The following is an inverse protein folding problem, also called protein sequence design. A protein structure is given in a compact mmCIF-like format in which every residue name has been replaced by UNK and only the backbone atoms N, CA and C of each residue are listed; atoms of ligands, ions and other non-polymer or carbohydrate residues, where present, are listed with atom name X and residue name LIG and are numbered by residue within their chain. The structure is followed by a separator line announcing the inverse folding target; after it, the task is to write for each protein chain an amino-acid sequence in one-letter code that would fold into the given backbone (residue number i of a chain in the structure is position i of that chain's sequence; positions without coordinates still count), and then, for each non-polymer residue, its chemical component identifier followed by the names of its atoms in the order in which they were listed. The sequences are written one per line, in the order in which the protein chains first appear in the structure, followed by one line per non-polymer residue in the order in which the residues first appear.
data_IF_070586504723
#
_entry.id   IF_070586504723
#
_cell.length_a   1.000
_cell.length_b   1.000
_cell.length_c   1.000
_cell.angle_alpha   90.00
_cell.angle_beta   90.00
_cell.angle_gamma   90.00
#
_symmetry.space_group_name_H-M   'P 1'
#
loop_
_entity.id
_entity.type
_entity.pdbx_description
1 polymer ?
#
# COMPACT_ATOMS: atom_id res chain seq x y z
N UNK A 1 -28.08 16.02 47.57
CA UNK A 1 -27.29 14.91 46.51
C UNK A 1 -28.28 14.18 45.92
N UNK A 2 -29.42 14.75 44.78
CA UNK A 2 -30.62 14.56 43.80
C UNK A 2 -30.72 15.07 42.61
N UNK A 3 -29.61 16.31 42.29
CA UNK A 3 -29.91 16.93 41.17
C UNK A 3 -29.44 16.70 39.70
N UNK A 4 -28.34 15.60 39.28
CA UNK A 4 -27.48 15.22 38.79
C UNK A 4 -27.75 14.51 37.67
N UNK A 5 -29.43 13.61 38.06
CA UNK A 5 -29.79 12.61 36.87
C UNK A 5 -30.17 13.14 35.83
N UNK A 6 -31.12 14.34 35.65
CA UNK A 6 -32.15 14.77 34.84
C UNK A 6 -31.27 15.21 33.37
N UNK A 7 -30.23 15.98 33.39
CA UNK A 7 -29.51 16.23 32.40
C UNK A 7 -28.77 15.71 31.96
N UNK A 8 -28.41 14.15 32.13
CA UNK A 8 -28.18 13.06 31.10
C UNK A 8 -29.39 12.73 29.90
N UNK A 9 -30.52 12.53 30.09
CA UNK A 9 -31.73 12.04 29.40
C UNK A 9 -32.27 13.29 28.16
N UNK A 10 -31.82 14.19 28.35
CA UNK A 10 -32.24 15.16 27.23
C UNK A 10 -31.27 15.26 25.88
N UNK A 11 -29.60 14.96 26.52
CA UNK A 11 -28.80 15.45 25.73
C UNK A 11 -28.80 13.67 24.70
N UNK A 12 -29.42 12.42 25.32
CA UNK A 12 -29.80 11.23 24.18
C UNK A 12 -30.42 11.15 23.42
N UNK A 13 -31.92 12.05 24.00
CA UNK A 13 -32.66 12.36 22.87
C UNK A 13 -32.08 13.13 21.49
N UNK A 14 -31.55 14.43 21.67
CA UNK A 14 -31.42 15.18 20.70
C UNK A 14 -30.26 14.16 19.67
N UNK A 15 -29.45 13.43 19.74
CA UNK A 15 -28.51 12.68 19.45
C UNK A 15 -29.38 11.88 18.36
N UNK A 16 -30.51 11.28 18.89
CA UNK A 16 -31.26 10.40 18.08
C UNK A 16 -32.24 10.88 17.29
N UNK A 17 -33.02 12.02 17.39
CA UNK A 17 -33.34 13.21 16.58
C UNK A 17 -32.55 13.46 15.05
N UNK A 18 -31.02 14.10 15.83
CA UNK A 18 -30.48 14.19 14.59
C UNK A 18 -30.17 13.25 13.59
N UNK A 19 -29.66 11.58 14.06
CA UNK A 19 -29.65 10.49 13.25
C UNK A 19 -30.95 10.00 12.23
N UNK A 20 -31.36 10.58 12.63
CA UNK A 20 -32.81 10.50 12.42
C UNK A 20 -33.02 11.48 10.99
N UNK A 21 -32.73 12.24 10.79
CA UNK A 21 -32.91 13.82 10.11
C UNK A 21 -32.04 13.25 9.09
N UNK A 22 -30.96 12.84 9.33
CA UNK A 22 -29.87 12.47 8.12
C UNK A 22 -30.08 11.37 7.65
N UNK A 23 -31.02 10.71 7.86
CA UNK A 23 -31.58 9.51 7.24
C UNK A 23 -32.62 9.69 6.10
N UNK A 24 -33.30 10.91 6.79
CA UNK A 24 -34.68 11.20 5.41
C UNK A 24 -33.89 11.97 4.44
N UNK A 25 -32.49 13.02 4.99
CA UNK A 25 -32.35 13.48 3.69
C UNK A 25 -31.49 12.52 2.93
N UNK A 26 -32.20 12.00 1.96
CA UNK A 26 -32.23 11.49 0.54
C UNK A 26 -30.80 11.49 -0.36
N UNK A 27 -29.79 10.89 0.27
CA UNK A 27 -29.07 11.13 -0.95
C UNK A 27 -29.40 10.32 -2.47
N UNK A 28 -29.78 11.16 -3.00
CA UNK A 28 -30.30 10.59 -4.30
C UNK A 28 -28.71 10.01 -4.35
N UNK A 29 -28.24 8.98 -5.10
CA UNK A 29 -27.15 8.07 -5.40
C UNK A 29 -27.28 8.74 -7.27
N UNK A 30 -26.27 9.49 -7.51
CA UNK A 30 -26.55 9.51 -8.63
C UNK A 30 -26.42 8.74 -9.82
N UNK A 31 -27.17 8.64 -10.90
CA UNK A 31 -27.40 7.01 -11.91
C UNK A 31 -26.10 7.18 -12.05
N UNK A 32 -25.68 5.41 -12.20
CA UNK A 32 -24.88 4.86 -12.42
C UNK A 32 -24.60 5.39 -13.58
N UNK A 33 -23.57 5.85 -14.70
CA UNK A 33 -23.38 6.30 -16.19
C UNK A 33 -24.13 4.98 -16.88
N UNK A 34 -24.78 4.73 -17.43
CA UNK A 34 -25.29 3.64 -18.38
C UNK A 34 -24.70 3.74 -19.69
N UNK A 35 -23.04 3.49 -19.39
CA UNK A 35 -22.39 3.60 -20.81
C UNK A 35 -21.65 1.90 -20.24
N UNK A 36 -22.81 1.31 -20.36
CA UNK A 36 -22.07 -0.45 -20.92
C UNK A 36 -20.93 -0.20 -21.54
N UNK A 37 -19.78 -0.45 -21.06
CA UNK A 37 -18.33 -1.08 -21.90
C UNK A 37 -18.85 -1.66 -23.07
N UNK A 38 -19.49 -1.60 -24.33
CA UNK A 38 -18.96 -2.34 -25.57
C UNK A 38 -17.51 -2.73 -25.60
N UNK A 39 -17.14 -4.45 -24.85
CA UNK A 39 -16.38 -5.24 -25.26
C UNK A 39 -16.19 -5.13 -27.12
N UNK A 40 -15.73 -4.52 -27.43
CA UNK A 40 -15.77 -5.10 -29.00
C UNK A 40 -15.11 -6.26 -29.15
N UNK A 41 -15.50 -7.17 -29.11
CA UNK A 41 -14.41 -8.28 -29.84
C UNK A 41 -13.48 -7.71 -30.78
N UNK A 42 -12.63 -8.74 -30.86
CA UNK A 42 -11.45 -8.26 -31.74
C UNK A 42 -11.96 -9.07 -32.93
N UNK A 43 -11.92 -8.85 -33.57
CA UNK A 43 -11.91 -9.25 -35.12
C UNK A 43 -11.33 -10.21 -35.44
N UNK A 44 -11.85 -11.77 -35.04
CA UNK A 44 -11.34 -12.95 -35.47
C UNK A 44 -11.31 -12.95 -37.18
N UNK A 45 -10.32 -12.58 -38.00
CA UNK A 45 -10.07 -12.70 -38.78
C UNK A 45 -8.75 -12.36 -39.49
N UNK A 46 -8.05 -11.92 -38.65
CA UNK A 46 -6.56 -12.10 -39.24
C UNK A 46 -5.68 -13.13 -39.22
N UNK A 47 -6.05 -14.42 -40.32
CA UNK A 47 -5.04 -15.18 -40.51
C UNK A 47 -3.40 -14.47 -40.63
N UNK A 48 -2.53 -14.74 -40.23
CA UNK A 48 -1.07 -14.38 -40.15
C UNK A 48 -0.83 -14.86 -41.42
N UNK A 49 -0.52 -13.92 -42.58
CA UNK A 49 -0.31 -14.42 -43.35
C UNK A 49 1.02 -14.99 -43.69
N UNK A 50 1.89 -16.18 -43.81
CA UNK A 50 2.86 -16.81 -44.01
C UNK A 50 4.11 -15.83 -44.40
N UNK A 51 5.15 -15.61 -44.07
CA UNK A 51 6.13 -14.99 -43.60
C UNK A 51 6.96 -15.09 -45.32
N UNK A 52 6.17 -14.16 -45.74
CA UNK A 52 6.87 -13.68 -47.34
C UNK A 52 8.56 -14.35 -47.26
N UNK A 53 9.35 -14.99 -47.58
CA UNK A 53 10.31 -15.26 -48.02
C UNK A 53 11.36 -14.53 -48.01
N UNK A 54 12.41 -14.31 -46.56
CA UNK A 54 13.31 -13.09 -46.64
C UNK A 54 14.28 -13.35 -47.63
N UNK A 55 14.46 -12.27 -48.74
CA UNK A 55 15.73 -12.64 -49.60
C UNK A 55 16.40 -12.53 -48.02
N UNK A 56 17.62 -13.38 -48.95
CA UNK A 56 19.47 -13.54 -48.49
C UNK A 56 20.22 -12.30 -48.57
N UNK A 57 19.67 -10.87 -48.07
CA UNK A 57 20.24 -10.09 -48.34
C UNK A 57 21.91 -10.01 -47.54
N UNK A 58 22.90 -9.81 -48.79
CA UNK A 58 24.09 -10.11 -48.33
C UNK A 58 24.37 -9.17 -47.46
N UNK A 59 24.79 -9.33 -46.42
CA UNK A 59 25.07 -7.94 -45.33
C UNK A 59 26.18 -7.85 -45.68
N UNK A 60 26.71 -6.56 -45.79
CA UNK A 60 27.80 -6.33 -45.55
C UNK A 60 28.86 -6.50 -44.20
N UNK A 61 30.07 -7.23 -44.20
CA UNK A 61 30.62 -7.63 -43.83
C UNK A 61 31.04 -6.28 -42.12
N UNK A 62 30.48 -6.57 -41.05
CA UNK A 62 30.82 -5.67 -40.01
C UNK A 62 31.85 -5.83 -39.19
N UNK A 63 32.51 -4.85 -39.45
CA UNK A 63 34.24 -5.32 -38.80
C UNK A 63 33.90 -5.54 -37.62
N UNK A 64 34.77 -6.72 -37.40
CA UNK A 64 35.13 -7.22 -36.09
C UNK A 64 35.05 -6.71 -35.04
N UNK A 65 34.45 -6.91 -33.95
CA UNK A 65 34.36 -6.13 -32.89
C UNK A 65 35.95 -6.25 -32.26
N UNK A 66 36.89 -5.29 -31.89
CA UNK A 66 37.97 -5.08 -31.51
C UNK A 66 37.85 -5.84 -29.96
N UNK A 67 38.62 -6.96 -29.82
CA UNK A 67 38.87 -7.75 -28.67
C UNK A 67 38.89 -5.97 -27.42
N UNK A 68 37.94 -6.58 -26.23
CA UNK A 68 37.55 -5.62 -25.15
C UNK A 68 38.62 -5.62 -24.51
N UNK A 69 39.71 -4.86 -24.09
CA UNK A 69 40.61 -5.31 -23.03
C UNK A 69 39.69 -5.28 -21.95
N UNK A 70 40.76 -6.83 -21.37
CA UNK A 70 40.25 -7.81 -20.00
C UNK A 70 40.13 -6.98 -18.75
N UNK A 71 39.00 -6.37 -18.34
CA UNK A 71 38.62 -5.62 -17.68
C UNK A 71 38.98 -6.17 -16.32
N UNK A 72 39.91 -5.74 -15.66
CA UNK A 72 40.22 -5.39 -14.27
C UNK A 72 39.28 -6.33 -13.38
N UNK A 73 39.49 -6.93 -12.38
CA UNK A 73 38.22 -7.11 -11.39
C UNK A 73 37.47 -5.92 -10.76
N UNK A 74 36.10 -5.67 -10.81
CA UNK A 74 35.36 -4.29 -10.37
C UNK A 74 36.74 -4.03 -8.71
N UNK A 75 36.95 -3.52 -8.34
CA UNK A 75 37.31 -3.13 -7.21
C UNK A 75 36.06 -2.40 -6.63
N UNK A 76 35.39 -3.24 -5.81
CA UNK A 76 34.27 -2.59 -5.03
C UNK A 76 35.61 -2.25 -3.54
N UNK A 77 34.82 -0.81 -3.56
CA UNK A 77 35.90 -0.03 -2.30
C UNK A 77 35.22 -0.70 -1.12
N UNK A 78 35.98 -1.20 -1.02
CA UNK A 78 35.87 -1.89 1.07
C UNK A 78 35.04 -0.61 1.76
N UNK A 79 34.22 0.71 1.40
CA UNK A 79 33.40 1.21 2.44
C UNK A 79 32.93 0.57 3.10
N UNK A 80 33.53 0.35 4.15
CA UNK A 80 32.57 0.39 5.93
C UNK A 80 31.58 1.11 5.98
N UNK A 81 31.44 2.16 5.05
CA UNK A 81 30.82 3.23 5.45
C UNK A 81 29.35 2.58 5.20
N UNK A 82 28.94 1.75 4.49
CA UNK A 82 27.57 0.94 4.31
C UNK A 82 27.33 0.26 4.69
N UNK A 83 28.01 -0.81 5.90
CA UNK A 83 28.22 -1.39 7.04
C UNK A 83 27.79 -0.93 7.87
N UNK A 84 28.63 0.30 8.49
CA UNK A 84 28.32 1.81 9.42
C UNK A 84 26.71 1.67 9.46
N UNK A 85 25.69 2.04 8.50
CA UNK A 85 24.68 2.28 8.68
C UNK A 85 23.78 0.91 9.16
N UNK A 86 23.83 0.50 10.21
CA UNK A 86 23.50 -0.33 11.01
C UNK A 86 22.18 0.38 11.52
N UNK A 87 20.92 -0.53 10.64
CA UNK A 87 19.57 0.01 11.45
C UNK A 87 19.66 0.34 12.81
N UNK A 88 19.51 1.28 13.04
CA UNK A 88 18.96 2.18 14.55
C UNK A 88 18.16 0.86 15.07
N UNK A 89 18.84 -0.16 15.78
CA UNK A 89 18.23 -0.71 16.74
C UNK A 89 16.88 -0.38 17.14
N UNK A 90 16.37 0.98 17.66
CA UNK A 90 15.10 1.56 18.01
C UNK A 90 13.98 1.47 16.47
N UNK A 91 14.09 0.87 15.79
CA UNK A 91 13.63 0.65 14.32
C UNK A 91 13.19 -0.74 13.91
N UNK A 92 14.81 -1.36 14.92
CA UNK A 92 13.97 -3.11 14.94
C UNK A 92 11.97 -3.11 15.37
N UNK A 93 11.66 -4.22 14.24
CA UNK A 93 10.54 -5.08 14.21
C UNK A 93 10.36 -5.48 15.44
N UNK A 94 11.22 -5.97 16.63
CA UNK A 94 10.74 -6.31 17.68
C UNK A 94 10.65 -5.08 18.90
N UNK A 95 11.69 -3.82 18.35
CA UNK A 95 11.80 -2.64 19.48
C UNK A 95 10.61 -2.02 19.11
N UNK A 96 10.36 -1.81 18.01
CA UNK A 96 8.78 -1.20 17.23
C UNK A 96 7.47 -1.62 18.19
N UNK A 97 7.64 -2.75 18.23
CA UNK A 97 6.05 -3.76 18.63
C UNK A 97 6.46 -3.65 19.94
N UNK A 98 7.38 -3.98 21.18
CA UNK A 98 7.45 -3.38 22.49
C UNK A 98 6.80 -1.70 22.61
N UNK A 99 7.43 -1.06 21.74
CA UNK A 99 7.45 0.68 21.81
C UNK A 99 5.91 0.97 21.57
N UNK A 100 5.04 0.26 20.28
CA UNK A 100 3.64 0.49 20.44
C UNK A 100 2.83 -0.28 21.49
N UNK A 101 3.25 -1.45 22.09
CA UNK A 101 2.53 -1.82 22.88
C UNK A 101 2.53 -1.25 24.57
N UNK A 102 3.40 -0.43 24.15
CA UNK A 102 4.06 0.30 25.94
C UNK A 102 3.22 1.72 26.14
N UNK A 103 3.11 2.22 24.49
CA UNK A 103 2.34 3.35 24.59
C UNK A 103 1.36 3.49 24.72
N UNK A 104 0.27 4.78 25.43
CA UNK A 104 -0.70 5.23 25.31
C UNK A 104 -1.65 5.02 24.49
N UNK A 105 -2.90 4.72 24.64
CA UNK A 105 -3.84 4.80 23.36
C UNK A 105 -4.51 5.90 23.27
N UNK A 106 -4.53 7.05 22.04
CA UNK A 106 -5.68 8.18 22.22
C UNK A 106 -6.75 7.67 21.50
N UNK A 107 -7.45 7.62 21.09
CA UNK A 107 -8.79 6.55 20.70
C UNK A 107 -8.69 7.55 19.45
N UNK A 108 -8.69 8.63 19.63
CA UNK A 108 -9.13 9.60 18.63
C UNK A 108 -7.82 9.65 17.53
N UNK A 109 -6.95 9.50 18.00
CA UNK A 109 -5.56 10.40 17.00
C UNK A 109 -5.24 8.68 16.63
N UNK A 110 -5.90 7.71 17.25
CA UNK A 110 -5.47 6.13 16.68
C UNK A 110 -6.95 5.92 15.54
N UNK A 111 -7.99 6.33 15.98
CA UNK A 111 -9.09 6.36 14.75
C UNK A 111 -8.83 7.12 13.29
N UNK A 112 -7.78 8.27 13.46
CA UNK A 112 -7.80 9.01 12.26
C UNK A 112 -6.56 8.65 11.54
N UNK A 113 -5.43 7.96 11.84
CA UNK A 113 -4.27 7.05 11.56
C UNK A 113 -5.16 6.19 10.77
N UNK A 114 -6.13 4.68 11.68
CA UNK A 114 -6.45 3.84 10.79
C UNK A 114 -7.46 4.27 9.64
N UNK A 115 -8.41 5.35 9.77
CA UNK A 115 -8.64 5.53 8.43
C UNK A 115 -7.70 6.30 7.41
N UNK A 116 -6.41 7.02 7.43
CA UNK A 116 -5.66 7.18 6.14
C UNK A 116 -4.99 5.84 6.08
N UNK A 117 -5.07 5.06 7.11
CA UNK A 117 -3.85 3.99 6.44
C UNK A 117 -4.81 2.87 5.47
N UNK A 118 -6.35 3.14 5.75
CA UNK A 118 -7.26 2.29 5.50
C UNK A 118 -7.47 2.67 3.95
N UNK A 119 -7.43 3.86 3.90
CA UNK A 119 -8.07 4.47 2.82
C UNK A 119 -6.74 4.66 1.61
N UNK A 120 -5.23 4.28 2.06
CA UNK A 120 -4.24 3.98 1.44
C UNK A 120 -4.26 2.07 1.22
N UNK A 121 -4.10 1.68 2.14
CA UNK A 121 -4.29 0.17 1.70
C UNK A 121 -5.62 -0.38 0.83
N UNK A 122 -6.68 0.69 1.03
CA UNK A 122 -7.92 0.18 0.04
C UNK A 122 -7.60 0.49 -1.73
N UNK A 123 -6.52 1.35 -1.72
CA UNK A 123 -5.93 1.27 -3.28
C UNK A 123 -5.17 0.30 -3.93
N UNK A 124 -4.17 -0.64 -2.81
CA UNK A 124 -3.45 -1.78 -3.42
C UNK A 124 -4.38 -2.77 -3.43
N UNK A 125 -3.70 -2.88 -5.25
CA UNK A 125 -4.18 -4.97 -5.45
C UNK A 125 -3.70 -5.91 -4.61
N UNK A 126 -4.70 -7.09 -4.73
CA UNK A 126 -3.96 -8.32 -4.38
C UNK A 126 -3.54 -8.49 -2.74
N UNK A 127 -3.83 -7.76 -1.95
CA UNK A 127 -4.25 -7.69 -0.82
C UNK A 127 -5.47 -8.16 -0.46
N UNK A 128 -5.34 -9.09 0.90
CA UNK A 128 -6.65 -9.90 1.85
C UNK A 128 -6.68 -8.58 2.66
N UNK A 129 -8.02 -7.80 2.03
CA UNK A 129 -8.51 -6.91 2.91
C UNK A 129 -9.16 -7.44 4.36
N UNK A 130 -10.06 -8.27 4.11
CA UNK A 130 -10.80 -9.06 4.93
C UNK A 130 -9.51 -9.18 6.56
N UNK A 131 -8.46 -9.59 6.17
CA UNK A 131 -6.91 -10.28 6.79
C UNK A 131 -6.42 -9.04 7.55
N UNK A 132 -6.99 -7.90 6.70
CA UNK A 132 -5.68 -6.85 7.21
C UNK A 132 -6.25 -6.44 8.61
N UNK A 133 -4.98 -6.54 9.35
CA UNK A 133 -4.82 -5.89 11.07
C UNK A 133 -3.58 -4.37 11.12
N UNK A 134 -4.55 -2.81 11.79
CA UNK A 134 -4.04 -2.67 11.67
C UNK A 134 -4.22 -1.80 13.11
N UNK A 135 -3.53 -1.77 14.13
CA UNK A 135 -2.89 -1.93 15.60
C UNK A 135 -2.05 -0.03 15.43
N UNK A 136 -2.85 1.12 16.23
CA UNK A 136 -2.57 2.29 16.20
C UNK A 136 -2.48 2.60 17.64
N UNK A 137 -1.48 3.36 17.92
CA UNK A 137 -1.28 4.28 19.96
C UNK A 137 -1.80 5.34 19.67
N UNK A 138 -0.89 6.32 20.21
CA UNK A 138 -1.20 7.94 19.71
C UNK A 138 0.03 8.04 18.86
N UNK A 139 1.23 7.62 18.34
CA UNK A 139 1.90 8.17 17.12
C UNK A 139 2.47 7.06 17.03
N UNK A 140 2.50 5.97 17.08
CA UNK A 140 2.69 4.55 16.28
C UNK A 140 1.62 3.46 15.46
N UNK A 141 1.64 3.67 14.68
CA UNK A 141 1.00 1.72 14.51
C UNK A 141 1.23 0.96 13.88
N UNK A 142 1.15 -0.06 13.49
CA UNK A 142 1.13 -1.32 13.05
C UNK A 142 0.39 -1.64 12.31
N UNK A 143 0.72 -2.27 11.03
CA UNK A 143 0.04 -2.62 9.93
C UNK A 143 0.29 -3.82 9.79
N UNK A 144 -0.43 -5.27 9.49
CA UNK A 144 -0.10 -6.36 8.96
C UNK A 144 -1.32 -6.92 8.13
N UNK A 145 -0.69 -8.10 7.43
CA UNK A 145 -1.82 -8.48 6.73
C UNK A 145 -1.06 -9.16 5.13
N UNK A 146 -1.92 -10.36 5.03
CA UNK A 146 -1.66 -11.51 4.12
C UNK A 146 -2.01 -10.88 2.55
N UNK A 147 -1.26 -11.57 1.64
CA UNK A 147 -1.69 -11.12 0.10
C UNK A 147 -2.76 -12.00 -0.27
N UNK A 148 -3.45 -11.65 -1.03
CA UNK A 148 -5.13 -12.08 -1.67
C UNK A 148 -4.48 -13.73 -1.81
N UNK A 149 -5.06 -14.16 -1.34
CA UNK A 149 -5.25 -16.09 -1.74
C UNK A 149 -4.60 -16.66 -3.18
N UNK A 150 -3.90 -17.47 -4.14
CA UNK A 150 -3.90 -17.36 -5.09
C UNK A 150 -2.99 -16.73 -6.05
N UNK A 151 -2.59 -15.39 -5.21
CA UNK A 151 -1.45 -14.39 -5.95
C UNK A 151 -0.63 -15.12 -6.62
N UNK A 152 -0.09 -14.58 -7.37
CA UNK A 152 0.81 -14.84 -8.62
C UNK A 152 2.11 -14.30 -7.92
N UNK A 153 3.40 -15.09 -7.46
CA UNK A 153 4.53 -14.20 -7.59
C UNK A 153 4.57 -12.79 -8.35
N UNK A 154 3.94 -12.52 -9.42
CA UNK A 154 3.65 -11.30 -10.20
C UNK A 154 2.92 -10.31 -9.19
N UNK A 155 2.00 -11.02 -8.79
CA UNK A 155 0.84 -10.28 -8.12
C UNK A 155 1.29 -9.53 -6.84
N UNK A 156 2.51 -10.28 -6.42
CA UNK A 156 2.88 -10.46 -4.76
C UNK A 156 4.03 -8.76 -5.16
N UNK A 157 4.71 -9.44 -6.34
CA UNK A 157 5.84 -8.28 -6.07
C UNK A 157 5.02 -6.71 -6.79
N UNK A 158 3.85 -6.78 -7.60
CA UNK A 158 3.36 -5.55 -7.88
C UNK A 158 2.69 -4.84 -6.75
N UNK A 159 2.16 -5.85 -5.63
CA UNK A 159 1.42 -5.50 -4.44
C UNK A 159 2.57 -4.72 -3.77
N UNK A 160 3.92 -5.42 -3.22
CA UNK A 160 5.01 -5.02 -2.68
C UNK A 160 5.68 -3.62 -3.23
N UNK A 161 5.48 -3.50 -4.47
CA UNK A 161 5.99 -1.61 -4.88
C UNK A 161 5.22 -1.15 -4.53
N UNK A 162 3.50 -0.81 -4.39
CA UNK A 162 2.87 -0.49 -4.46
C UNK A 162 2.96 -0.04 -2.48
N UNK A 163 2.94 -0.50 -1.84
CA UNK A 163 3.05 -0.64 -0.48
C UNK A 163 4.36 -0.11 -0.05
N UNK A 164 5.23 -0.41 -1.22
CA UNK A 164 6.55 1.05 -0.86
C UNK A 164 6.69 2.05 -1.76
N UNK A 165 5.99 1.96 -2.77
CA UNK A 165 5.61 3.58 -3.57
C UNK A 165 4.92 4.51 -3.11
N UNK A 166 4.51 5.87 -3.68
CA UNK A 166 3.80 6.86 -3.71
C UNK A 166 2.03 6.89 -3.21
N UNK A 167 1.98 5.22 -3.86
CA UNK A 167 0.37 4.69 -3.50
C UNK A 167 0.37 5.36 -2.10
N UNK A 168 1.05 4.19 -1.39
CA UNK A 168 0.74 4.57 -0.01
C UNK A 168 1.58 5.73 0.96
N UNK A 169 2.30 6.28 0.37
CA UNK A 169 3.29 7.08 0.78
C UNK A 169 2.66 8.82 1.04
N UNK A 170 2.25 8.55 -0.14
CA UNK A 170 1.52 9.93 -0.67
C UNK A 170 0.62 10.25 0.28
N UNK A 171 -0.46 9.69 0.67
CA UNK A 171 -1.67 9.63 1.49
C UNK A 171 -1.58 9.60 2.91
N UNK A 172 -0.65 8.71 3.45
CA UNK A 172 0.24 8.75 4.33
C UNK A 172 0.57 9.74 5.10
N UNK A 173 1.91 10.25 4.17
CA UNK A 173 2.18 11.62 4.48
C UNK A 173 1.26 13.01 4.71
N UNK A 174 -0.02 12.97 3.50
CA UNK A 174 -0.79 13.75 4.13
C UNK A 174 -1.41 13.93 5.13
N UNK A 175 -1.25 12.64 5.70
CA UNK A 175 -2.01 12.64 7.31
C UNK A 175 -1.53 12.84 8.10
N UNK A 176 0.29 13.11 7.90
CA UNK A 176 1.47 13.00 8.72
C UNK A 176 1.59 11.78 9.19
N UNK A 177 1.59 10.71 8.59
CA UNK A 177 2.25 9.49 8.93
C UNK A 177 3.41 9.32 7.83
N UNK A 178 4.58 8.24 8.58
CA UNK A 178 5.92 8.26 7.65
C UNK A 178 6.17 6.56 8.03
N UNK A 179 6.22 6.34 6.66
CA UNK A 179 6.63 4.50 7.09
C UNK A 179 7.80 4.31 7.35
N UNK A 180 8.10 4.13 8.53
CA UNK A 180 9.31 4.02 9.36
C UNK A 180 10.67 2.42 9.15
N UNK A 181 9.47 1.31 8.86
CA UNK A 181 10.12 0.12 9.15
C UNK A 181 8.69 -0.63 8.02
N UNK A 182 9.34 -1.38 7.09
CA UNK A 182 8.70 -2.48 6.10
C UNK A 182 9.33 -3.75 6.49
N UNK A 183 9.02 -4.97 6.66
CA UNK A 183 8.86 -5.86 6.20
C UNK A 183 7.92 -7.12 5.44
N UNK A 184 8.75 -7.83 4.16
CA UNK A 184 7.74 -8.51 3.14
C UNK A 184 8.20 -9.89 3.53
N UNK A 185 7.36 -11.33 3.36
CA UNK A 185 7.23 -12.67 3.63
C UNK A 185 6.21 -13.08 2.80
N UNK A 186 6.85 -14.63 2.02
CA UNK A 186 5.67 -15.25 0.80
C UNK A 186 4.78 -15.05 1.11
N UNK A 187 3.68 -14.72 2.69
CA UNK A 187 2.71 -14.86 2.82
C UNK A 187 1.99 -13.33 3.48
N UNK A 188 2.87 -12.56 3.20
CA UNK A 188 2.15 -11.28 3.66
C UNK A 188 3.44 -10.22 4.14
N UNK A 189 2.46 -9.24 4.64
CA UNK A 189 3.81 -8.16 5.04
C UNK A 189 3.44 -7.37 6.71
N UNK A 190 4.57 -6.61 7.07
CA UNK A 190 4.32 -5.92 8.21
C UNK A 190 4.95 -4.53 7.57
N UNK A 191 4.18 -3.24 7.99
CA UNK A 191 4.65 -2.09 7.96
C UNK A 191 4.27 -1.66 9.62
N UNK A 192 5.50 -0.59 10.09
CA UNK A 192 5.42 0.33 11.14
C UNK A 192 5.56 1.74 10.47
N UNK A 193 4.02 2.64 10.73
CA UNK A 193 4.24 4.01 10.25
C UNK A 193 4.08 4.57 11.48
N UNK A 194 4.94 5.98 11.61
CA UNK A 194 4.76 6.99 12.82
C UNK A 194 4.18 8.62 12.24
N UNK A 195 3.28 8.55 13.39
CA UNK A 195 3.26 10.50 13.02
C UNK A 195 4.72 11.07 12.97
N UNK A 196 4.89 12.07 12.16
CA UNK A 196 5.12 13.32 11.92
C UNK A 196 4.99 14.35 12.83
#
# INVERSE_FOLDING_TARGET
MRRNIVSGLIGGAALLVAGWLLGRLGVETPPLPADGVKVVAAPTGVTPAPPAGARATTAPALPTPAATPDSAPAHVPEDDAVRGAFLDPAFEPKALYRRLRAEPVDPAAAARMQRAIDGGLGKIPYLDREQLRVRCATTLCEIHGPFAHGATSDNVNVAMQQLQGDQLRTPLAAAGLEIITAAFGPDGFTLYTRRN
#
